data_IF_609197249128
#
_entry.id   IF_609197249128
#
_cell.length_a   1.000
_cell.length_b   1.000
_cell.length_c   1.000
_cell.angle_alpha   90.00
_cell.angle_beta   90.00
_cell.angle_gamma   90.00
#
_symmetry.space_group_name_H-M   'P 1'
#
loop_
_entity.id
_entity.type
_entity.pdbx_description
1 polymer ?
#
# COMPACT_ATOMS: atom_id res chain seq x y z
N UNK A 1 -2.32 19.82 -0.87
CA UNK A 1 -1.11 19.61 -0.45
C UNK A 1 -0.87 18.57 -1.68
N UNK A 2 0.84 18.46 -1.85
CA UNK A 2 1.70 17.71 -2.31
C UNK A 2 2.10 16.66 -1.49
N UNK A 3 2.53 15.48 -1.83
CA UNK A 3 3.35 14.76 -1.19
C UNK A 3 4.85 14.75 -1.51
N UNK A 4 5.91 14.91 -0.55
CA UNK A 4 7.36 15.18 -0.52
C UNK A 4 7.99 13.57 -0.85
N UNK A 5 7.35 13.75 -2.29
CA UNK A 5 8.04 12.43 -3.35
C UNK A 5 9.51 12.61 -3.75
N UNK A 6 10.07 14.02 -3.34
CA UNK A 6 11.50 14.49 -3.27
C UNK A 6 12.45 13.86 -2.39
N UNK A 7 12.04 13.87 -1.22
CA UNK A 7 12.79 13.16 0.04
C UNK A 7 12.16 11.13 -0.09
N UNK A 8 11.47 10.62 -0.57
CA UNK A 8 10.86 9.61 -0.97
C UNK A 8 12.03 8.41 -1.37
N UNK A 9 12.46 7.32 -0.81
CA UNK A 9 13.16 6.37 -1.47
C UNK A 9 12.62 4.90 -1.70
N UNK A 10 10.89 4.59 -1.62
CA UNK A 10 10.18 4.00 -1.64
C UNK A 10 8.75 4.70 -2.36
N UNK A 11 8.49 4.70 -3.34
CA UNK A 11 6.78 5.16 -4.05
C UNK A 11 5.55 3.77 -3.93
N UNK A 12 5.03 3.69 -3.53
CA UNK A 12 3.51 2.94 -4.09
C UNK A 12 2.61 3.75 -5.15
N UNK A 13 2.41 3.40 -6.10
CA UNK A 13 1.55 4.38 -7.18
C UNK A 13 -0.25 3.51 -6.68
N UNK A 14 -1.05 3.94 -6.12
CA UNK A 14 -1.79 2.35 -5.59
C UNK A 14 -3.08 3.35 -6.87
N UNK A 15 -3.92 2.65 -7.88
CA UNK A 15 -4.98 2.96 -8.52
C UNK A 15 -4.55 4.19 -8.89
N UNK A 16 -3.47 5.23 -9.21
CA UNK A 16 -3.09 6.71 -9.35
C UNK A 16 -2.58 6.37 -10.26
N UNK A 17 -2.40 7.44 -11.38
CA UNK A 17 -1.66 8.10 -12.73
C UNK A 17 -1.14 9.22 -12.46
N UNK A 18 -0.31 9.66 -11.45
CA UNK A 18 0.49 11.12 -11.39
C UNK A 18 1.33 11.27 -12.70
N UNK A 19 1.05 10.51 -13.68
CA UNK A 19 2.07 11.22 -14.87
C UNK A 19 0.74 11.50 -15.76
N UNK A 20 -0.31 10.82 -16.34
CA UNK A 20 -1.55 11.16 -17.03
C UNK A 20 -2.38 11.85 -16.33
N UNK A 21 -2.64 11.92 -15.24
CA UNK A 21 -3.55 12.69 -14.72
C UNK A 21 -3.11 14.16 -14.72
N UNK A 22 -4.51 14.64 -14.75
CA UNK A 22 -3.87 16.45 -15.11
C UNK A 22 -4.80 17.28 -13.91
N UNK A 23 -4.26 17.43 -12.56
CA UNK A 23 -3.82 18.66 -12.04
C UNK A 23 -2.90 19.80 -12.45
N UNK A 24 -3.00 20.50 -12.94
CA UNK A 24 -2.42 21.76 -13.94
C UNK A 24 -0.68 22.12 -13.59
N UNK A 25 -0.06 21.81 -14.59
CA UNK A 25 1.40 21.32 -14.28
C UNK A 25 1.90 20.20 -13.61
N UNK A 26 1.48 19.20 -13.70
CA UNK A 26 1.57 18.12 -12.41
C UNK A 26 3.13 18.26 -12.42
N UNK A 27 3.26 18.60 -10.66
CA UNK A 27 4.44 18.81 -10.16
C UNK A 27 5.21 17.56 -10.25
N UNK A 28 4.41 15.99 -10.19
CA UNK A 28 5.01 14.91 -10.53
C UNK A 28 5.76 14.92 -12.23
N UNK A 29 5.34 15.96 -13.41
CA UNK A 29 6.07 15.47 -14.54
C UNK A 29 7.14 16.63 -14.45
N UNK A 30 7.52 17.48 -13.87
CA UNK A 30 8.73 17.80 -13.08
C UNK A 30 9.99 17.27 -11.86
N UNK A 31 9.43 16.50 -11.24
CA UNK A 31 9.87 16.17 -10.41
C UNK A 31 10.17 14.01 -10.55
N UNK A 32 9.59 13.52 -11.62
CA UNK A 32 9.16 12.41 -12.00
C UNK A 32 10.68 11.72 -12.39
N UNK A 33 11.33 11.92 -13.29
CA UNK A 33 12.70 11.82 -13.69
C UNK A 33 13.92 11.84 -12.47
N UNK A 34 13.89 12.52 -11.50
CA UNK A 34 14.44 12.64 -10.60
C UNK A 34 13.95 11.73 -9.75
N UNK A 35 12.80 11.46 -9.56
CA UNK A 35 12.19 10.56 -8.81
C UNK A 35 12.62 8.56 -9.01
N UNK A 36 12.71 8.58 -10.45
CA UNK A 36 12.79 7.29 -10.81
C UNK A 36 14.19 7.13 -10.54
N UNK A 37 15.29 8.22 -10.55
CA UNK A 37 16.62 7.55 -10.84
C UNK A 37 17.00 7.70 -9.27
N UNK A 38 16.37 7.96 -8.38
CA UNK A 38 16.93 7.93 -6.83
C UNK A 38 15.65 6.58 -5.92
N UNK A 39 14.50 6.60 -7.06
CA UNK A 39 13.67 5.53 -5.91
C UNK A 39 13.15 4.69 -6.53
N UNK A 40 12.80 3.53 -5.83
CA UNK A 40 11.82 2.38 -6.66
C UNK A 40 10.41 3.03 -6.58
N UNK A 41 9.95 3.01 -7.73
CA UNK A 41 8.53 2.93 -7.85
C UNK A 41 7.89 1.82 -8.36
N UNK A 42 6.48 1.33 -7.50
CA UNK A 42 5.81 0.12 -7.71
C UNK A 42 4.06 0.56 -7.82
N UNK A 43 3.51 0.24 -9.07
CA UNK A 43 2.58 0.59 -9.22
C UNK A 43 1.39 -0.76 -8.83
N UNK A 44 -0.02 -0.52 -8.22
CA UNK A 44 -0.85 -1.01 -7.75
C UNK A 44 -1.81 -1.00 -8.67
N UNK A 45 -2.52 -1.37 -9.31
CA UNK A 45 -3.37 -0.88 -10.50
C UNK A 45 -4.00 -2.17 -11.64
N UNK A 46 -4.83 -2.66 -12.11
CA UNK A 46 -5.49 -3.78 -12.77
C UNK A 46 -5.01 -2.96 -14.20
N UNK A 47 -4.85 -1.90 -14.55
CA UNK A 47 -4.29 -1.63 -16.37
C UNK A 47 -3.12 -1.04 -16.22
N UNK A 48 -2.17 -0.85 -17.20
CA UNK A 48 -1.21 -0.46 -17.65
C UNK A 48 -1.25 0.90 -17.86
N UNK A 49 -1.16 1.86 -17.22
CA UNK A 49 -1.00 2.63 -16.90
C UNK A 49 0.12 3.36 -17.64
N UNK A 50 0.36 4.74 -17.72
CA UNK A 50 1.64 5.63 -17.82
C UNK A 50 2.32 5.33 -17.03
N UNK A 51 1.88 5.93 -15.85
CA UNK A 51 3.00 5.50 -14.54
C UNK A 51 3.08 3.96 -14.15
N UNK A 52 2.42 3.29 -14.29
CA UNK A 52 2.80 1.66 -14.75
C UNK A 52 3.67 1.70 -15.40
N UNK A 53 3.57 1.78 -16.94
CA UNK A 53 4.77 1.55 -18.12
C UNK A 53 6.02 2.59 -17.33
N UNK A 54 5.96 3.35 -16.45
CA UNK A 54 7.35 3.86 -16.54
C UNK A 54 7.94 3.22 -14.39
N UNK A 55 7.27 2.67 -13.71
CA UNK A 55 7.40 2.32 -12.84
C UNK A 55 8.59 0.86 -12.91
N UNK A 56 9.57 0.69 -11.48
CA UNK A 56 9.92 -0.17 -11.64
C UNK A 56 9.08 -2.12 -11.61
N UNK A 57 8.19 -1.58 -10.85
CA UNK A 57 6.87 -3.02 -10.89
C UNK A 57 5.88 -2.21 -11.08
N UNK A 58 5.29 -3.10 -11.77
CA UNK A 58 3.55 -3.44 -12.21
C UNK A 58 2.72 -4.49 -11.42
N UNK A 59 2.03 -4.26 -10.71
CA UNK A 59 1.39 -5.26 -10.20
C UNK A 59 0.06 -5.09 -10.48
N UNK A 60 -0.73 -6.28 -11.15
CA UNK A 60 -1.69 -6.31 -11.75
C UNK A 60 -2.62 -6.82 -11.09
N UNK A 61 -3.24 -5.92 -9.91
CA UNK A 61 -4.60 -6.45 -9.58
C UNK A 61 -5.76 -6.51 -9.51
N UNK A 62 -6.33 -7.84 -9.34
CA UNK A 62 -7.74 -7.79 -9.99
C UNK A 62 -8.66 -6.63 -9.55
N UNK A 63 -9.89 -6.68 -10.08
CA UNK A 63 -10.23 -5.19 -9.55
C UNK A 63 -11.35 -5.49 -8.37
N UNK A 64 -11.20 -4.34 -7.40
CA UNK A 64 -11.53 -4.26 -6.20
C UNK A 64 -11.13 -5.78 -5.24
N UNK A 65 -9.95 -6.14 -5.22
CA UNK A 65 -8.95 -6.69 -4.53
C UNK A 65 -7.63 -6.18 -3.50
N UNK A 66 -8.10 -4.73 -3.99
CA UNK A 66 -6.51 -3.65 -4.00
C UNK A 66 -6.69 -4.23 -1.89
N UNK A 67 -7.62 -3.97 -1.35
CA UNK A 67 -8.16 -4.30 -0.02
C UNK A 67 -7.43 -5.30 0.33
N UNK A 68 -7.35 -5.99 0.17
CA UNK A 68 -6.81 -7.74 -0.04
C UNK A 68 -5.13 -7.12 -0.07
N UNK A 69 -4.76 -6.40 -1.04
CA UNK A 69 -3.40 -6.54 -0.80
C UNK A 69 -2.59 -5.35 0.33
N UNK A 70 -3.43 -4.39 0.60
CA UNK A 70 -3.15 -3.73 1.63
C UNK A 70 -2.99 -4.32 2.90
N UNK A 71 -4.13 -5.56 3.43
CA UNK A 71 -4.24 -5.93 4.41
C UNK A 71 -3.08 -7.18 4.56
N UNK A 72 -2.70 -8.07 3.34
CA UNK A 72 -1.65 -8.49 2.96
C UNK A 72 -0.53 -7.94 3.64
N UNK A 73 -0.09 -6.61 2.82
CA UNK A 73 1.11 -5.86 3.18
C UNK A 73 1.12 -5.69 4.47
N UNK A 74 0.04 -5.11 5.31
CA UNK A 74 0.05 -4.94 6.75
C UNK A 74 0.26 -5.80 7.64
N UNK A 75 -0.60 -7.46 7.26
CA UNK A 75 0.35 -8.34 7.64
C UNK A 75 1.56 -8.96 7.86
N UNK A 76 2.22 -8.67 6.45
CA UNK A 76 3.56 -8.78 6.68
C UNK A 76 4.31 -7.62 7.45
N UNK A 77 4.20 -6.72 7.29
CA UNK A 77 4.84 -5.48 7.96
C UNK A 77 4.26 -5.43 9.89
N UNK A 78 3.41 -6.23 10.20
CA UNK A 78 3.00 -6.35 11.39
C UNK A 78 3.74 -7.58 11.98
N UNK A 79 3.46 -8.72 11.24
CA UNK A 79 4.28 -10.10 12.17
C UNK A 79 5.67 -10.41 11.94
N UNK A 80 6.59 -9.54 10.96
CA UNK A 80 7.88 -9.84 10.82
C UNK A 80 8.56 -8.82 11.92
N UNK A 81 7.18 -7.60 12.49
CA UNK A 81 8.05 -6.47 12.92
C UNK A 81 8.45 -5.28 12.57
N UNK A 82 8.50 -5.05 10.72
CA UNK A 82 9.12 -3.74 10.20
C UNK A 82 8.40 -2.48 10.02
N UNK A 83 7.48 -2.43 11.18
CA UNK A 83 7.46 -0.82 11.43
C UNK A 83 7.93 0.12 12.41
N UNK A 84 7.52 0.79 12.26
CA UNK A 84 8.61 2.08 13.35
C UNK A 84 8.04 2.19 14.44
N UNK A 85 9.07 1.57 14.97
CA UNK A 85 8.60 1.29 16.96
C UNK A 85 8.65 2.52 17.66
N UNK A 86 9.71 3.40 17.28
CA UNK A 86 9.86 4.66 18.16
C UNK A 86 8.19 5.38 17.79
N UNK A 87 7.90 5.63 16.41
CA UNK A 87 6.70 6.06 16.04
C UNK A 87 5.77 6.19 17.01
N UNK A 88 5.56 4.26 16.37
CA UNK A 88 4.39 4.06 17.20
C UNK A 88 4.08 3.68 18.89
N UNK A 89 5.22 3.87 19.34
CA UNK A 89 5.43 3.68 20.63
C UNK A 89 4.95 2.18 21.51
N UNK A 90 5.33 1.92 22.15
CA UNK A 90 4.97 0.53 23.41
C UNK A 90 3.85 0.55 23.22
N UNK A 91 2.82 1.34 23.22
CA UNK A 91 1.25 0.70 23.38
C UNK A 91 0.24 0.04 22.79
N UNK A 92 0.79 -0.34 21.07
CA UNK A 92 0.81 -1.70 20.47
C UNK A 92 1.59 -2.87 21.09
N UNK A 93 1.03 -3.11 22.24
CA UNK A 93 0.97 -4.38 22.65
C UNK A 93 0.70 -5.69 21.79
N UNK A 94 1.49 -6.58 20.99
CA UNK A 94 0.64 -7.53 20.14
C UNK A 94 0.29 -8.32 20.97
N UNK A 95 -0.39 -8.39 22.14
CA UNK A 95 -2.14 -8.84 22.23
C UNK A 95 -3.33 -8.61 21.57
N UNK A 96 -3.59 -7.15 21.17
CA UNK A 96 -4.27 -6.29 20.42
C UNK A 96 -4.35 -6.73 18.65
N UNK A 97 -3.14 -6.97 18.37
CA UNK A 97 -2.70 -7.40 17.33
C UNK A 97 -3.05 -8.70 16.72
N UNK A 98 -2.39 -9.44 17.39
CA UNK A 98 -2.31 -11.07 17.24
C UNK A 98 -3.35 -11.57 16.70
N UNK A 99 -4.41 -11.20 17.97
CA UNK A 99 -5.92 -11.65 17.63
C UNK A 99 -6.56 -11.23 16.51
N UNK A 100 -6.20 -9.92 15.76
CA UNK A 100 -6.93 -9.74 14.75
C UNK A 100 -5.83 -10.21 13.21
N UNK A 101 -5.51 -10.75 13.65
CA UNK A 101 -3.71 -11.44 12.40
C UNK A 101 -3.68 -13.03 12.86
N UNK A 102 -4.24 -13.56 14.06
CA UNK A 102 -4.34 -15.20 13.60
C UNK A 102 -5.99 -15.87 13.31
N UNK A 103 -7.03 -14.79 13.40
CA UNK A 103 -8.31 -14.64 13.11
C UNK A 103 -8.64 -14.73 11.28
N UNK A 104 -7.29 -13.61 10.42
CA UNK A 104 -7.01 -13.67 9.44
C UNK A 104 -6.34 -14.79 8.54
N UNK A 105 -4.80 -15.46 9.31
CA UNK A 105 -4.83 -16.04 8.30
C UNK A 105 -5.00 -17.87 8.36
N UNK A 106 -6.55 -17.81 8.41
CA UNK A 106 -6.94 -18.59 7.99
C UNK A 106 -7.31 -19.25 6.77
N UNK A 107 -7.22 -20.06 5.66
CA UNK A 107 -7.52 -20.57 3.78
C UNK A 107 -8.94 -19.96 3.75
N UNK A 108 -8.65 -19.56 2.80
CA UNK A 108 -10.24 -18.55 2.07
C UNK A 108 -11.59 -19.64 2.30
N UNK A 109 -11.49 -20.51 2.58
CA UNK A 109 -12.39 -21.23 2.78
C UNK A 109 -13.47 -20.93 4.30
N UNK A 110 -12.43 -20.11 5.14
CA UNK A 110 -13.24 -20.03 6.37
C UNK A 110 -13.89 -18.24 7.17
N UNK A 111 -14.18 -17.87 5.63
CA UNK A 111 -14.97 -16.57 6.15
C UNK A 111 -15.93 -16.39 6.23
N UNK A 112 -16.60 -16.70 6.97
CA UNK A 112 -18.53 -16.60 7.09
C UNK A 112 -18.30 -15.94 8.23
N UNK A 113 -19.09 -14.67 7.48
CA UNK A 113 -19.13 -13.39 8.34
C UNK A 113 -20.54 -13.77 9.03
N UNK A 114 -20.37 -14.17 9.94
CA UNK A 114 -21.51 -13.80 11.44
C UNK A 114 -20.77 -12.54 12.45
N UNK A 115 -22.00 -11.65 11.76
CA UNK A 115 -21.70 -10.36 12.77
C UNK A 115 -21.62 -10.42 14.04
N UNK A 116 -20.88 -10.61 15.01
CA UNK A 116 -21.22 -10.32 16.29
C UNK A 116 -21.47 -9.16 16.73
N UNK A 117 -22.50 -8.74 16.46
CA UNK A 117 -23.55 -7.56 17.70
C UNK A 117 -24.48 -8.71 18.12
N UNK A 118 -24.49 -9.03 19.10
CA UNK A 118 -25.49 -8.86 20.61
C UNK A 118 -24.64 -8.94 21.90
N UNK A 119 -25.45 -8.56 22.63
CA UNK A 119 -25.40 -8.13 23.89
C UNK A 119 -24.84 -8.78 25.02
#
# INVERSE_FOLDING_TARGET
RQYDVRNARYVICWGADPIATNRQVSHYNNVWGELLSRAKVATVEPRLSATAAKSDEWLPVIPGQDGAIAVAMAHVILTKGLWNREFVGDSWTGRTGSRLVRWWTRPPSAIIMRTAWSN
#
